data_IF_058249575974
#
_entry.id   IF_058249575974
#
_cell.length_a   1.000
_cell.length_b   1.000
_cell.length_c   1.000
_cell.angle_alpha   90.00
_cell.angle_beta   90.00
_cell.angle_gamma   90.00
#
_symmetry.space_group_name_H-M   'P 1'
#
loop_
_entity.id
_entity.type
_entity.pdbx_description
1 polymer ?
#
# COMPACT_ATOMS: atom_id res chain seq x y z
N UNK A 1 22.59 1.44 -15.20
CA UNK A 1 20.76 2.12 -14.35
C UNK A 1 20.10 2.54 -15.39
N UNK A 2 19.40 2.22 -15.69
CA UNK A 2 17.67 2.67 -16.69
C UNK A 2 16.96 3.14 -15.86
N UNK A 3 16.51 4.10 -16.41
CA UNK A 3 15.27 4.96 -15.79
C UNK A 3 14.08 4.25 -16.85
N UNK A 4 13.11 4.06 -16.38
CA UNK A 4 11.69 3.55 -16.46
C UNK A 4 10.30 4.23 -15.58
N UNK A 5 9.44 4.63 -16.67
CA UNK A 5 7.88 5.23 -16.38
C UNK A 5 7.00 4.35 -15.75
N UNK A 6 6.62 3.82 -14.60
CA UNK A 6 5.80 2.73 -14.39
C UNK A 6 4.19 3.46 -13.99
N UNK A 7 3.33 3.31 -14.90
CA UNK A 7 1.90 3.81 -14.67
C UNK A 7 1.17 3.06 -14.02
N UNK A 8 0.62 4.08 -13.10
CA UNK A 8 -0.43 3.20 -12.01
C UNK A 8 -1.44 2.96 -12.21
N UNK A 9 -2.07 1.55 -11.88
CA UNK A 9 -3.75 1.25 -12.07
C UNK A 9 -4.26 1.84 -11.06
N UNK A 10 -5.59 1.83 -10.88
CA UNK A 10 -6.28 2.06 -9.76
C UNK A 10 -8.34 2.87 -10.46
N UNK A 11 -8.78 2.76 -10.11
CA UNK A 11 -10.31 3.71 -10.48
C UNK A 11 -10.17 4.56 -10.42
N UNK A 12 -11.45 5.44 -11.29
CA UNK A 12 -11.15 7.25 -11.05
C UNK A 12 -11.32 7.45 -9.51
N UNK A 13 -12.64 6.94 -9.05
CA UNK A 13 -12.93 7.58 -8.08
C UNK A 13 -12.11 6.44 -6.72
N UNK A 14 -11.30 6.11 -6.90
CA UNK A 14 -9.59 5.82 -5.81
C UNK A 14 -8.93 7.01 -5.72
N UNK A 15 -8.32 6.98 -4.47
CA UNK A 15 -6.93 7.27 -4.57
C UNK A 15 -5.49 6.63 -4.18
N UNK A 16 -4.43 6.80 -4.31
CA UNK A 16 -3.12 5.92 -4.25
C UNK A 16 -2.46 6.46 -3.27
N UNK A 17 -1.81 5.86 -2.40
CA UNK A 17 -0.76 6.44 -1.75
C UNK A 17 0.38 5.23 -1.84
N UNK A 18 1.93 6.13 -2.30
CA UNK A 18 3.21 5.27 -1.84
C UNK A 18 3.92 5.40 -1.15
N UNK A 19 4.94 4.80 -0.41
CA UNK A 19 5.62 4.75 0.07
C UNK A 19 6.60 4.13 0.12
N UNK A 20 7.61 4.32 1.39
CA UNK A 20 8.89 3.54 1.60
C UNK A 20 8.55 2.53 2.35
N UNK A 21 8.83 1.70 3.24
CA UNK A 21 8.98 0.73 4.35
C UNK A 21 10.01 -0.03 4.59
N UNK A 22 9.86 -0.55 6.12
CA UNK A 22 11.05 -1.88 6.14
C UNK A 22 10.04 -2.48 6.97
N UNK A 23 10.79 -4.38 6.96
CA UNK A 23 9.98 -5.26 8.42
C UNK A 23 8.13 -5.66 7.64
N UNK A 24 8.47 -7.03 8.13
CA UNK A 24 6.95 -7.72 7.22
C UNK A 24 6.19 -7.21 8.47
N UNK A 25 5.92 -6.39 9.43
CA UNK A 25 5.24 -6.58 10.10
C UNK A 25 3.97 -4.84 9.24
N UNK A 26 4.77 -4.07 8.21
CA UNK A 26 4.39 -3.36 7.77
C UNK A 26 2.98 -3.86 6.98
N UNK A 27 2.35 -4.61 7.00
CA UNK A 27 1.30 -5.37 6.21
C UNK A 27 -0.05 -5.67 7.53
N UNK A 28 0.50 -5.96 8.89
CA UNK A 28 -0.14 -5.92 9.25
C UNK A 28 -0.30 -4.46 10.20
N UNK A 29 0.45 -3.36 10.60
CA UNK A 29 0.23 -2.24 10.99
C UNK A 29 -0.36 -1.47 10.03
N UNK A 30 0.05 -1.39 8.76
CA UNK A 30 -0.72 -0.54 7.65
C UNK A 30 -2.52 -0.90 7.77
N UNK A 31 -2.43 -2.12 8.07
CA UNK A 31 -3.68 -2.67 8.22
C UNK A 31 -4.92 -2.21 8.90
N UNK A 32 -4.37 -2.19 10.04
CA UNK A 32 -4.71 -1.66 11.51
C UNK A 32 -4.73 -0.19 11.08
N UNK A 33 -4.21 0.99 10.35
CA UNK A 33 -4.01 2.04 10.46
C UNK A 33 -5.21 2.25 9.71
N UNK A 34 -5.40 1.48 8.67
CA UNK A 34 -6.91 1.58 7.85
C UNK A 34 -7.51 1.65 8.49
N UNK A 35 -8.15 0.26 8.92
CA UNK A 35 -9.24 0.06 9.43
C UNK A 35 -9.93 0.83 10.82
N UNK A 36 -9.04 1.43 11.34
CA UNK A 36 -9.30 2.14 12.56
C UNK A 36 -9.50 4.14 11.97
N UNK A 37 -9.07 4.08 10.99
CA UNK A 37 -9.07 5.67 10.51
C UNK A 37 -10.58 6.54 10.33
N UNK A 38 -11.45 5.29 9.23
CA UNK A 38 -12.71 5.69 8.36
C UNK A 38 -13.66 4.69 8.60
N UNK A 39 -14.49 4.66 9.38
CA UNK A 39 -15.64 3.82 9.18
C UNK A 39 -16.33 3.57 7.57
N UNK A 40 -16.30 2.30 6.95
CA UNK A 40 -16.41 1.92 5.58
C UNK A 40 -15.36 2.28 4.61
N UNK A 41 -14.52 2.60 5.43
CA UNK A 41 -13.40 2.89 3.90
C UNK A 41 -12.47 1.55 3.55
N UNK A 42 -12.90 1.65 2.20
CA UNK A 42 -12.70 0.56 1.29
C UNK A 42 -10.83 0.49 1.18
N UNK A 43 -10.32 -0.50 0.98
CA UNK A 43 -8.86 0.10 0.54
C UNK A 43 -8.18 -1.59 0.94
N UNK A 44 -7.02 -1.54 -0.37
CA UNK A 44 -6.26 -2.69 -0.57
C UNK A 44 -4.29 -2.21 -0.52
N UNK A 45 -3.76 -2.81 0.44
CA UNK A 45 -2.23 -2.82 0.29
C UNK A 45 -1.72 -3.95 0.03
N UNK A 46 -0.11 -3.26 -0.67
CA UNK A 46 0.69 -4.13 -1.09
C UNK A 46 2.18 -3.68 -0.58
N UNK A 47 3.18 -4.66 -0.05
CA UNK A 47 4.42 -4.09 -0.07
C UNK A 47 5.37 -5.42 -0.96
N UNK A 48 5.92 -4.85 -1.23
CA UNK A 48 7.55 -5.99 -2.04
C UNK A 48 8.72 -6.09 -0.75
N UNK A 49 8.20 -7.26 -0.04
CA UNK A 49 9.21 -8.14 1.01
C UNK A 49 10.67 -8.00 -0.11
N UNK A 50 12.14 -7.51 0.50
CA UNK A 50 12.97 -7.22 -0.30
C UNK A 50 14.31 -8.32 -0.06
N UNK A 51 14.18 -9.03 1.07
CA UNK A 51 14.68 -10.09 1.40
C UNK A 51 14.33 -11.33 1.83
N UNK A 52 15.12 -12.18 2.06
CA UNK A 52 14.35 -13.72 1.78
C UNK A 52 14.20 -14.45 1.18
N UNK A 53 12.39 -14.84 1.20
CA UNK A 53 11.57 -15.18 0.32
C UNK A 53 11.39 -14.07 -1.05
N UNK A 54 11.58 -12.78 -0.67
CA UNK A 54 11.12 -11.97 -1.46
C UNK A 54 9.99 -11.55 -2.20
N UNK A 55 8.66 -12.46 -1.43
CA UNK A 55 7.23 -12.25 -1.40
C UNK A 55 6.52 -10.89 -1.71
N UNK A 56 5.49 -10.63 -2.56
CA UNK A 56 4.54 -9.78 -2.24
C UNK A 56 3.59 -10.10 -0.92
N UNK A 57 3.79 -9.27 -0.01
CA UNK A 57 2.86 -9.28 1.17
C UNK A 57 1.42 -8.06 0.81
N UNK A 58 0.39 -8.67 1.43
CA UNK A 58 -0.86 -8.12 0.63
C UNK A 58 -1.59 -8.04 1.37
N UNK A 59 -2.43 -7.16 2.13
CA UNK A 59 -3.53 -6.98 3.07
C UNK A 59 -4.64 -6.12 2.22
N UNK A 60 -5.94 -5.88 2.85
CA UNK A 60 -6.92 -5.12 2.40
C UNK A 60 -8.24 -5.36 2.86
N UNK A 61 -9.27 -4.77 3.20
CA UNK A 61 -11.03 -5.26 3.28
C UNK A 61 -11.35 -5.29 2.11
N UNK A 62 -10.53 -4.58 0.74
CA UNK A 62 -11.11 -4.99 -0.43
C UNK A 62 -10.80 -5.58 -1.66
N UNK A 63 -11.02 -6.58 -2.03
CA UNK A 63 -10.59 -8.03 -2.66
C UNK A 63 -10.37 -7.45 -4.14
N UNK A 64 -10.67 -6.55 -4.59
CA UNK A 64 -10.45 -5.83 -6.25
C UNK A 64 -8.76 -4.60 -5.57
N UNK A 65 -9.39 -3.78 -4.93
CA UNK A 65 -8.59 -2.77 -4.24
C UNK A 65 -7.14 -3.44 -3.87
N UNK A 66 -7.11 -4.41 -3.36
CA UNK A 66 -5.96 -5.54 -2.66
C UNK A 66 -5.49 -6.34 -4.02
N UNK A 67 -6.16 -6.61 -5.24
CA UNK A 67 -5.44 -6.93 -6.23
C UNK A 67 -4.44 -6.00 -7.38
N UNK A 68 -5.30 -5.07 -7.39
CA UNK A 68 -4.73 -3.69 -8.03
C UNK A 68 -3.60 -2.96 -7.46
N UNK A 69 -3.60 -3.34 -5.90
CA UNK A 69 -2.52 -2.99 -5.51
C UNK A 69 -1.04 -3.83 -5.38
N UNK A 70 -1.70 -4.98 -5.31
CA UNK A 70 -0.34 -6.15 -5.73
C UNK A 70 0.11 -5.90 -7.51
N UNK A 71 -1.11 -5.50 -8.03
CA UNK A 71 -0.18 -5.60 -9.54
C UNK A 71 0.59 -4.42 -9.52
N UNK A 72 0.36 -3.19 -8.97
CA UNK A 72 1.09 -1.96 -8.88
C UNK A 72 2.88 -1.91 -8.19
N UNK A 73 2.58 -2.88 -7.04
CA UNK A 73 3.80 -3.21 -6.62
C UNK A 73 4.83 -3.85 -6.93
N UNK A 74 4.36 -5.32 -7.86
CA UNK A 74 4.71 -5.72 -9.04
C UNK A 74 5.39 -5.68 -10.24
N UNK A 75 4.10 -4.44 -10.50
CA UNK A 75 4.82 -3.59 -11.49
C UNK A 75 6.19 -2.61 -11.15
N UNK A 76 6.09 -1.77 -9.84
CA UNK A 76 6.97 -1.19 -9.60
C UNK A 76 8.24 -1.96 -9.28
N UNK A 77 8.27 -3.24 -8.93
CA UNK A 77 9.48 -4.15 -8.51
C UNK A 77 10.32 -3.84 -7.62
N UNK A 78 10.08 -2.39 -7.27
CA UNK A 78 11.82 -2.01 -5.69
C UNK A 78 10.94 -2.58 -4.35
N UNK A 79 12.29 -3.23 -4.00
CA UNK A 79 11.94 -3.45 -2.95
C UNK A 79 11.22 -2.75 -2.00
N UNK A 80 10.89 -3.13 -0.90
CA UNK A 80 10.34 -2.31 0.32
C UNK A 80 9.73 -0.74 -0.44
N UNK A 81 9.14 -1.09 -1.48
CA UNK A 81 8.12 -0.33 -1.65
C UNK A 81 6.56 -0.64 -1.33
N UNK A 82 5.55 0.19 -0.78
CA UNK A 82 4.54 -0.45 -0.25
C UNK A 82 3.40 0.74 -1.39
N UNK A 83 2.51 0.21 -1.47
CA UNK A 83 1.45 0.72 -2.26
C UNK A 83 -0.20 0.72 -1.40
N UNK A 84 -0.91 1.70 -0.92
CA UNK A 84 -2.23 1.17 -0.73
C UNK A 84 -3.29 2.31 -2.01
N UNK A 85 -4.56 1.41 -2.44
CA UNK A 85 -5.53 1.93 -2.90
C UNK A 85 -6.80 2.17 -2.13
N UNK A 86 -6.84 3.69 -2.22
CA UNK A 86 -8.54 3.66 -1.28
C UNK A 86 -9.34 4.41 -2.11
N UNK A 87 -10.83 4.16 -1.22
CA UNK A 87 -11.69 4.04 -1.70
C UNK A 87 -12.90 4.47 -0.80
N UNK A 88 -13.85 5.26 -0.71
CA UNK A 88 -14.80 5.77 0.25
C UNK A 88 -14.05 6.36 1.35
N UNK A 89 -13.00 7.06 1.58
CA UNK A 89 -11.82 8.18 2.29
C UNK A 89 -11.01 8.58 1.35
N UNK A 90 -10.45 9.66 2.33
CA UNK A 90 -8.93 10.39 1.30
C UNK A 90 -7.67 10.35 2.32
N UNK A 91 -6.63 10.28 1.45
CA UNK A 91 -5.11 10.51 2.02
C UNK A 91 -5.25 11.28 3.30
N UNK A 92 -6.43 12.56 3.55
CA UNK A 92 -5.78 13.11 4.65
C UNK A 92 -6.37 12.31 6.36
N UNK A 93 -7.64 11.74 5.72
CA UNK A 93 -8.06 10.77 6.93
C UNK A 93 -6.72 9.97 7.51
N UNK A 94 -5.70 9.52 7.03
CA UNK A 94 -4.89 8.14 7.13
C UNK A 94 -3.35 8.78 7.38
N UNK A 95 -2.91 9.91 6.65
CA UNK A 95 -2.11 10.09 6.45
C UNK A 95 -0.62 10.51 7.55
N UNK A 96 -1.47 10.78 8.38
CA UNK A 96 -0.47 10.94 9.77
C UNK A 96 -0.28 10.13 10.57
N UNK A 97 -1.33 9.13 10.81
CA UNK A 97 -1.34 8.04 11.38
C UNK A 97 0.06 6.64 10.38
N UNK A 98 -0.32 6.74 8.96
CA UNK A 98 0.94 6.16 8.55
C UNK A 98 2.25 6.93 8.68
N UNK A 99 2.26 7.84 8.54
CA UNK A 99 4.20 8.79 8.66
C UNK A 99 4.06 8.23 10.18
N UNK A 100 3.32 7.64 10.96
CA UNK A 100 3.45 7.81 12.09
C UNK A 100 4.21 6.34 12.58
N UNK A 101 3.57 5.36 11.60
CA UNK A 101 4.36 3.70 11.59
C UNK A 101 5.67 3.65 11.77
N UNK A 102 6.18 2.64 13.00
CA UNK A 102 7.52 2.95 13.32
C UNK A 102 8.35 2.11 11.82
N UNK A 103 7.55 1.54 11.08
CA UNK A 103 7.89 0.62 9.81
C UNK A 103 8.24 1.48 8.92
N UNK A 104 7.74 3.04 8.71
CA UNK A 104 7.34 3.57 7.49
C UNK A 104 8.54 4.50 7.54
N UNK A 105 9.48 4.71 6.32
CA UNK A 105 10.95 5.72 6.13
C UNK A 105 10.35 7.22 5.84
#
# INVERSE_FOLDING_TARGET
>A
MELKTVRMEFPEDANIIIGQTHFIKTAEDLYEVMVNAVPNAKFGLAFNEASGPCLVRAEGNDSELKTLAIKNVKTIGAGHVFIIVLKDAFPVNVLNAIKNCPEIC
#
